data_IF_271803724011
#
_entry.id   IF_271803724011
#
_cell.length_a   1.000
_cell.length_b   1.000
_cell.length_c   1.000
_cell.angle_alpha   90.00
_cell.angle_beta   90.00
_cell.angle_gamma   90.00
#
_symmetry.space_group_name_H-M   'P 1'
#
loop_
_entity.id
_entity.type
_entity.pdbx_description
1 polymer ?
#
# COMPACT_ATOMS: atom_id res chain seq x y z
N UNK A 1 11.75 -43.51 54.90
CA UNK A 1 10.71 -44.00 54.37
C UNK A 1 10.44 -43.05 53.13
N UNK A 2 10.56 -42.80 52.00
CA UNK A 2 9.76 -42.46 50.88
C UNK A 2 11.27 -41.28 50.55
N UNK A 3 11.83 -41.47 48.96
CA UNK A 3 12.32 -40.68 48.22
C UNK A 3 11.40 -41.00 46.97
N UNK A 4 10.43 -39.51 47.02
CA UNK A 4 9.64 -40.07 45.70
C UNK A 4 10.14 -38.99 44.69
N UNK A 5 10.06 -39.33 43.31
CA UNK A 5 10.46 -39.00 42.39
C UNK A 5 9.62 -37.60 41.86
N UNK A 6 10.22 -37.06 41.16
CA UNK A 6 9.06 -36.60 39.57
C UNK A 6 10.27 -35.52 38.80
N UNK A 7 10.30 -35.63 37.45
CA UNK A 7 9.86 -34.93 36.33
C UNK A 7 10.46 -33.56 35.74
N UNK A 8 11.88 -33.18 35.31
CA UNK A 8 11.87 -32.76 33.70
C UNK A 8 11.01 -32.65 32.69
N UNK A 9 10.25 -31.36 32.88
CA UNK A 9 9.58 -30.84 31.90
C UNK A 9 10.54 -30.36 30.38
N UNK A 10 10.27 -30.92 29.29
CA UNK A 10 10.76 -30.42 28.17
C UNK A 10 10.71 -29.29 27.67
N UNK A 11 11.91 -29.19 26.61
CA UNK A 11 11.99 -28.21 26.27
C UNK A 11 10.94 -28.18 25.03
N UNK A 12 9.99 -27.28 24.90
CA UNK A 12 9.34 -27.04 24.40
C UNK A 12 9.40 -25.90 23.52
N UNK A 13 10.02 -26.15 22.06
CA UNK A 13 10.39 -24.73 21.07
C UNK A 13 9.02 -23.79 20.77
N UNK A 14 8.66 -22.70 21.80
CA UNK A 14 7.47 -22.00 21.68
C UNK A 14 7.60 -21.54 20.21
N UNK A 15 6.97 -21.98 19.69
CA UNK A 15 6.07 -21.37 18.12
C UNK A 15 5.63 -20.02 18.16
N UNK A 16 6.25 -18.61 18.21
CA UNK A 16 6.21 -17.75 18.40
C UNK A 16 5.11 -17.25 18.07
N UNK A 17 3.96 -16.50 18.01
CA UNK A 17 3.11 -15.45 17.39
C UNK A 17 3.83 -15.03 16.20
N UNK A 18 3.36 -15.30 14.98
CA UNK A 18 4.15 -14.16 13.90
C UNK A 18 3.42 -13.14 13.87
N UNK A 19 4.02 -12.05 15.07
CA UNK A 19 3.65 -10.55 15.13
C UNK A 19 4.22 -10.06 13.35
N UNK A 20 2.76 -9.49 12.92
CA UNK A 20 3.42 -9.01 11.85
C UNK A 20 4.07 -8.10 11.56
N UNK A 21 5.18 -7.90 10.62
CA UNK A 21 6.35 -7.35 10.87
C UNK A 21 6.27 -5.88 11.05
N UNK A 22 6.52 -5.20 11.81
CA UNK A 22 6.33 -3.86 12.63
C UNK A 22 6.72 -3.42 10.72
N UNK A 23 5.56 -2.44 10.26
CA UNK A 23 5.57 -1.54 8.91
C UNK A 23 5.82 -0.67 9.34
N UNK A 24 7.12 -0.03 10.09
CA UNK A 24 7.31 1.32 10.80
C UNK A 24 8.27 1.99 9.51
N UNK A 25 8.98 1.04 8.88
CA UNK A 25 9.81 1.45 7.67
C UNK A 25 8.87 1.09 6.41
N UNK A 26 8.72 2.09 5.80
CA UNK A 26 7.64 1.77 4.67
C UNK A 26 7.38 3.72 3.70
N UNK A 27 6.88 3.47 2.61
CA UNK A 27 6.82 4.76 1.87
C UNK A 27 5.08 4.47 1.45
N UNK A 28 4.62 6.03 1.54
CA UNK A 28 3.52 5.90 0.76
C UNK A 28 2.67 5.89 0.19
N UNK A 29 1.85 5.35 -0.80
CA UNK A 29 1.75 5.25 -2.50
C UNK A 29 0.52 5.18 -2.53
N UNK A 30 -0.50 6.10 -3.56
CA UNK A 30 -1.96 5.24 -4.25
C UNK A 30 -1.90 3.87 -5.05
N UNK A 31 -2.71 3.40 -4.38
CA UNK A 31 -2.92 1.66 -5.11
C UNK A 31 -3.94 1.83 -5.92
N UNK A 32 -3.77 0.52 -6.89
CA UNK A 32 -4.64 0.27 -6.97
C UNK A 32 -5.22 -1.29 -6.76
N UNK A 33 -5.93 -1.77 -5.76
CA UNK A 33 -6.07 -2.73 -4.96
C UNK A 33 -7.58 -3.64 -5.67
N UNK A 34 -7.09 -4.46 -6.52
CA UNK A 34 -8.68 -5.15 -7.36
C UNK A 34 -9.41 -4.15 -7.75
N UNK A 35 -9.45 -3.25 -8.42
CA UNK A 35 -10.01 -1.91 -9.24
C UNK A 35 -10.63 -1.45 -8.22
N UNK A 36 -10.04 -0.89 -6.88
CA UNK A 36 -10.01 0.11 -5.83
C UNK A 36 -8.50 1.22 -5.55
N UNK A 37 -8.83 2.80 -5.69
CA UNK A 37 -8.23 3.16 -5.92
C UNK A 37 -7.77 3.35 -4.30
N UNK A 38 -6.66 2.88 -3.31
CA UNK A 38 -6.62 3.28 -2.11
C UNK A 38 -5.30 3.92 -1.53
N UNK A 39 -4.93 4.60 -0.56
CA UNK A 39 -3.90 5.20 -0.16
C UNK A 39 -3.13 3.99 0.56
N UNK A 40 -2.02 3.16 0.63
CA UNK A 40 -0.96 2.38 1.11
C UNK A 40 0.01 2.83 1.75
N UNK A 41 0.68 2.15 2.91
CA UNK A 41 2.00 2.08 3.14
C UNK A 41 2.74 1.08 2.92
N UNK A 42 3.70 1.05 1.85
CA UNK A 42 4.11 -0.12 1.54
C UNK A 42 5.39 -0.23 2.65
N UNK A 43 5.71 -1.99 2.61
CA UNK A 43 7.02 -1.86 3.62
C UNK A 43 8.08 -2.29 2.87
N UNK A 44 9.05 -1.23 3.41
CA UNK A 44 10.38 -1.62 2.89
C UNK A 44 11.68 -2.75 2.87
N UNK A 45 10.77 -3.61 4.01
CA UNK A 45 11.15 -5.00 4.00
C UNK A 45 11.12 -6.28 2.91
N UNK A 46 10.28 -5.92 2.02
CA UNK A 46 9.73 -6.73 0.97
C UNK A 46 10.56 -6.67 -0.39
N UNK A 47 11.44 -7.25 -0.65
CA UNK A 47 12.06 -7.31 -1.85
C UNK A 47 11.00 -7.33 -3.13
N UNK A 48 11.32 -6.10 -4.40
CA UNK A 48 10.48 -6.14 -5.32
C UNK A 48 11.13 -7.33 -6.74
N UNK A 49 10.50 -8.17 -5.64
CA UNK A 49 10.90 -9.38 -6.93
C UNK A 49 9.01 -10.01 -7.19
N UNK A 50 8.89 -10.36 -8.91
CA UNK A 50 7.46 -10.58 -9.08
C UNK A 50 7.13 -11.66 -8.09
N UNK A 51 7.24 -12.38 -7.69
CA UNK A 51 7.29 -13.88 -7.06
C UNK A 51 6.69 -13.54 -5.58
N UNK A 52 7.16 -12.65 -4.78
CA UNK A 52 7.24 -12.11 -3.14
C UNK A 52 5.97 -11.09 -3.21
N UNK A 53 5.29 -11.61 -2.04
CA UNK A 53 4.07 -10.62 -1.75
C UNK A 53 4.59 -9.65 -0.76
N UNK A 54 3.20 -8.69 -1.13
CA UNK A 54 4.32 -7.16 -0.66
C UNK A 54 2.75 -7.30 0.45
N UNK A 55 3.77 -6.65 1.70
CA UNK A 55 2.85 -6.15 3.32
C UNK A 55 2.77 -4.80 3.17
N UNK A 56 1.24 -4.43 3.08
CA UNK A 56 0.80 -3.31 3.06
C UNK A 56 -0.07 -2.76 3.98
N UNK A 57 -0.13 -1.74 5.01
CA UNK A 57 -1.09 -1.30 5.64
C UNK A 57 -2.03 -0.61 4.27
N UNK A 58 -3.31 -0.62 4.43
CA UNK A 58 -4.40 -0.05 3.60
C UNK A 58 -5.37 1.83 4.43
N UNK A 59 -5.48 2.37 3.90
CA UNK A 59 -5.95 3.58 4.62
C UNK A 59 -7.17 4.01 3.86
N UNK A 60 -8.37 3.82 4.33
CA UNK A 60 -9.65 4.60 3.98
C UNK A 60 -9.63 6.01 3.74
N UNK A 61 -9.90 6.91 2.94
CA UNK A 61 -10.47 8.18 2.34
C UNK A 61 -11.68 8.15 3.68
N UNK A 62 -11.77 9.37 5.19
CA UNK A 62 -12.98 9.14 5.77
C UNK A 62 -13.37 10.87 5.65
N UNK A 63 -12.44 11.82 5.94
CA UNK A 63 -13.01 13.61 5.42
C UNK A 63 -12.16 13.94 4.92
N UNK A 64 -12.26 14.90 3.67
CA UNK A 64 -11.44 16.19 3.71
C UNK A 64 -10.12 14.89 2.97
N UNK A 65 -9.16 15.34 4.19
CA UNK A 65 -7.64 14.60 3.74
C UNK A 65 -7.11 13.72 4.57
N UNK A 66 -7.89 13.48 5.35
CA UNK A 66 -7.62 12.26 6.45
C UNK A 66 -8.30 11.05 6.04
N UNK A 67 -7.19 10.08 6.16
CA UNK A 67 -7.18 8.89 5.59
C UNK A 67 -6.82 7.99 6.54
N UNK A 68 -7.88 6.96 7.73
CA UNK A 68 -7.91 5.97 8.51
C UNK A 68 -7.41 4.90 8.11
N UNK A 69 -6.21 4.23 8.77
CA UNK A 69 -5.79 2.43 8.57
C UNK A 69 -7.44 2.17 8.28
N UNK A 70 -7.50 1.00 8.20
CA UNK A 70 -8.53 -0.14 7.96
C UNK A 70 -7.89 -1.25 8.29
N UNK A 71 -6.98 -1.94 7.87
CA UNK A 71 -6.25 -3.21 7.72
C UNK A 71 -4.87 -3.14 7.54
N UNK A 72 -4.11 -4.31 7.84
CA UNK A 72 -2.87 -4.52 7.25
C UNK A 72 -3.25 -5.75 6.30
N UNK A 73 -2.67 -6.19 4.88
CA UNK A 73 -2.49 -7.25 4.48
C UNK A 73 -1.57 -7.47 3.93
N UNK A 74 -1.15 -8.96 3.21
CA UNK A 74 0.23 -9.30 2.44
C UNK A 74 -0.73 -9.51 0.94
N UNK A 75 -0.45 -9.10 0.49
CA UNK A 75 -0.93 -8.87 -0.78
C UNK A 75 0.18 -9.51 -1.98
N UNK A 76 -0.49 -10.79 -2.94
CA UNK A 76 0.20 -11.15 -4.38
C UNK A 76 0.42 -9.66 -5.33
N UNK A 77 1.33 -9.56 -6.04
CA UNK A 77 1.88 -8.70 -6.99
C UNK A 77 0.87 -8.43 -8.07
N UNK A 78 -0.11 -9.49 -8.32
CA UNK A 78 -1.13 -9.21 -9.64
C UNK A 78 -2.39 -8.34 -8.85
N UNK A 79 -2.48 -8.45 -7.49
CA UNK A 79 -3.56 -7.75 -6.55
C UNK A 79 -3.08 -6.19 -6.37
N UNK A 80 -2.07 -5.85 -6.20
CA UNK A 80 -1.63 -4.52 -6.12
C UNK A 80 -0.91 -3.78 -7.35
N UNK A 81 -1.37 -2.70 -7.99
CA UNK A 81 -0.39 -2.00 -8.90
C UNK A 81 -0.46 -0.49 -7.96
N UNK A 82 1.09 -0.22 -8.27
CA UNK A 82 1.25 1.54 -7.34
C UNK A 82 1.19 2.55 -8.62
N UNK A 83 0.25 3.56 -8.21
CA UNK A 83 0.26 4.46 -9.24
C UNK A 83 1.12 5.24 -9.06
N UNK A 84 1.06 5.99 -7.50
CA UNK A 84 1.82 7.10 -7.68
C UNK A 84 2.56 7.24 -6.32
N UNK A 85 4.00 7.60 -5.88
CA UNK A 85 4.40 7.46 -4.55
C UNK A 85 3.84 8.69 -4.13
N UNK A 86 4.05 9.18 -2.99
CA UNK A 86 3.16 10.03 -2.08
C UNK A 86 5.22 10.72 -1.27
N UNK A 87 5.45 11.93 -1.57
CA UNK A 87 6.84 12.60 -1.16
C UNK A 87 6.10 12.54 0.45
N UNK A 88 7.22 12.60 0.77
CA UNK A 88 7.21 13.02 2.51
C UNK A 88 6.33 14.31 2.84
N UNK A 89 6.79 15.11 2.41
CA UNK A 89 6.73 16.65 2.06
C UNK A 89 4.70 17.28 1.92
N UNK A 90 4.58 16.10 1.81
CA UNK A 90 2.70 16.06 1.26
C UNK A 90 2.09 15.43 1.83
N UNK A 91 2.27 14.70 2.97
CA UNK A 91 1.83 13.98 3.90
C UNK A 91 2.08 14.24 5.36
N UNK A 92 1.34 14.00 6.35
CA UNK A 92 1.70 13.71 7.45
C UNK A 92 0.85 13.13 8.39
N UNK A 93 2.03 12.05 8.79
CA UNK A 93 1.54 10.33 9.31
C UNK A 93 1.66 10.50 11.03
N UNK A 94 0.15 10.37 12.02
CA UNK A 94 0.47 10.41 12.99
C UNK A 94 0.42 8.81 13.21
N UNK A 95 1.32 7.82 13.75
CA UNK A 95 1.45 6.59 13.78
C UNK A 95 0.48 6.44 15.34
N UNK A 96 0.32 7.05 16.65
CA UNK A 96 -0.51 6.64 17.30
C UNK A 96 -2.01 6.66 17.22
N UNK A 97 -2.19 7.48 16.25
CA UNK A 97 -3.70 7.45 15.49
C UNK A 97 -3.84 6.73 14.10
N UNK A 98 -2.60 6.21 13.70
CA UNK A 98 -2.87 5.41 12.39
C UNK A 98 -3.49 6.17 11.39
N UNK A 99 -3.38 7.31 11.84
CA UNK A 99 -4.01 8.30 10.66
C UNK A 99 -2.53 9.55 9.82
N UNK A 100 -3.34 8.97 8.50
CA UNK A 100 -2.63 10.30 7.14
C UNK A 100 -3.37 11.48 7.04
N UNK A 101 -2.30 12.11 7.11
CA UNK A 101 -3.01 13.69 6.28
C UNK A 101 -2.74 13.88 5.39
N UNK A 102 -3.02 13.90 4.29
CA UNK A 102 -2.23 14.27 2.66
C UNK A 102 -2.95 16.05 2.46
N UNK A 103 -1.44 16.92 1.64
CA UNK A 103 -2.12 17.80 0.71
C UNK A 103 -3.16 17.56 0.13
N UNK A 104 -3.87 18.91 -0.05
CA UNK A 104 -5.25 18.31 -0.75
C UNK A 104 -5.05 18.55 -2.20
N UNK A 105 -3.72 18.67 -2.89
CA UNK A 105 -3.89 18.36 -4.27
C UNK A 105 -3.47 16.91 -4.39
N UNK A 106 -3.10 16.30 -3.45
CA UNK A 106 -3.36 14.91 -3.44
C UNK A 106 -4.34 14.08 -3.31
N UNK A 107 -5.44 14.98 -2.43
CA UNK A 107 -6.95 14.20 -2.68
C UNK A 107 -7.82 14.46 -4.12
N UNK A 108 -7.56 15.40 -4.72
CA UNK A 108 -7.74 15.74 -5.90
C UNK A 108 -7.37 14.79 -7.47
N UNK A 109 -5.82 14.35 -6.98
CA UNK A 109 -5.59 13.99 -8.16
C UNK A 109 -6.16 11.91 -7.82
N UNK A 110 -6.89 11.86 -6.19
CA UNK A 110 -7.32 10.77 -5.60
C UNK A 110 -8.70 10.24 -6.84
N UNK A 111 -9.56 11.76 -6.09
CA UNK A 111 -10.68 11.76 -7.21
C UNK A 111 -10.25 11.64 -8.34
N UNK A 112 -9.46 12.14 -9.49
CA UNK A 112 -9.36 11.72 -10.81
C UNK A 112 -9.10 10.20 -11.05
N UNK A 113 -8.46 9.74 -10.14
CA UNK A 113 -7.86 8.36 -10.53
C UNK A 113 -9.06 7.20 -10.26
N UNK A 114 -9.84 7.37 -9.34
CA UNK A 114 -10.97 6.64 -8.69
C UNK A 114 -11.98 7.13 -10.04
N UNK A 115 -12.62 8.45 -10.43
CA UNK A 115 -13.55 8.83 -11.60
C UNK A 115 -13.15 7.84 -12.61
N UNK A 116 -14.31 6.94 -13.26
CA UNK A 116 -13.96 6.26 -14.51
C UNK A 116 -13.61 7.12 -15.66
N UNK A 117 -14.72 8.53 -15.58
CA UNK A 117 -14.72 9.23 -16.65
C UNK A 117 -12.83 10.02 -16.88
N UNK A 118 -12.52 10.18 -15.81
CA UNK A 118 -10.81 10.33 -16.18
C UNK A 118 -9.57 9.54 -15.98
N UNK A 119 -10.37 8.26 -15.64
CA UNK A 119 -9.40 6.91 -15.69
C UNK A 119 -8.76 6.77 -17.31
N UNK A 120 -9.63 6.97 -18.38
CA UNK A 120 -9.63 6.90 -19.84
C UNK A 120 -8.59 8.12 -20.39
N UNK A 121 -8.19 9.26 -19.63
CA UNK A 121 -7.27 9.67 -20.48
C UNK A 121 -5.76 9.28 -20.54
N UNK A 122 -5.60 8.84 -19.15
CA UNK A 122 -4.01 8.22 -18.97
C UNK A 122 -3.34 7.39 -20.05
N UNK A 123 -4.56 6.78 -20.87
CA UNK A 123 -4.14 5.71 -21.73
C UNK A 123 -3.89 5.59 -23.22
N UNK A 124 -4.35 7.33 -23.76
CA UNK A 124 -4.09 8.02 -24.78
C UNK A 124 -2.69 8.73 -25.19
N UNK A 125 -1.76 8.31 -25.25
CA UNK A 125 -0.64 8.32 -24.96
C UNK A 125 0.39 7.88 -26.63
N UNK A 126 -0.46 7.96 -27.66
CA UNK A 126 0.61 7.41 -28.96
C UNK A 126 0.16 8.70 -30.38
N UNK A 127 1.02 9.53 -30.73
CA UNK A 127 1.15 9.89 -31.84
C UNK A 127 0.12 10.03 -32.88
N UNK A 128 -0.36 11.28 -33.00
CA UNK A 128 -1.16 11.56 -34.29
C UNK A 128 0.21 11.97 -35.17
N UNK A 129 1.05 11.83 -35.52
CA UNK A 129 1.80 11.84 -36.90
C UNK A 129 1.14 12.02 -37.73
N UNK A 130 1.88 13.73 -38.17
CA UNK A 130 1.19 15.11 -38.41
C UNK A 130 1.57 14.36 -40.37
N UNK A 131 0.56 13.64 -41.30
CA UNK A 131 0.97 13.55 -42.38
C UNK A 131 1.37 14.66 -43.36
N UNK A 132 2.11 14.99 -43.93
CA UNK A 132 2.60 16.23 -44.58
C UNK A 132 1.30 16.13 -45.75
N UNK A 133 0.65 16.82 -46.57
CA UNK A 133 -0.16 17.35 -47.60
C UNK A 133 1.11 17.69 -48.82
N UNK A 134 1.25 16.44 -49.47
CA UNK A 134 1.82 16.95 -50.78
C UNK A 134 0.97 17.56 -51.35
N UNK A 135 0.44 19.01 -52.11
CA UNK A 135 0.48 19.02 -53.12
C UNK A 135 0.29 18.83 -54.52
N UNK A 136 -0.15 18.68 -55.56
CA UNK A 136 -0.30 18.25 -56.78
C UNK A 136 -1.59 19.07 -57.95
#
# INVERSE_FOLDING_TARGET
MSVSQLVSPACEPFATPRVPAHVDSGYFAFANIRGNVNLVQVSSATPASALTTVDVKIFRHEFINIFRFTEARTLHPADISILESIDDSMKHYEEDKETVYLAKELVGRVRNLTDPRFSMMQHGGFHMARVPRRQR
#
